data_IF_869743624800
#
_entry.id   IF_869743624800
#
_cell.length_a   1.000
_cell.length_b   1.000
_cell.length_c   1.000
_cell.angle_alpha   90.00
_cell.angle_beta   90.00
_cell.angle_gamma   90.00
#
_symmetry.space_group_name_H-M   'P 1'
#
loop_
_entity.id
_entity.type
_entity.pdbx_description
1 polymer ?
#
# COMPACT_ATOMS: atom_id res chain seq x y z
N UNK A 1 -19.50 -5.37 1.67
CA UNK A 1 -19.54 -4.60 3.13
C UNK A 1 -18.36 -5.09 3.73
N UNK A 2 -17.45 -5.41 3.40
CA UNK A 2 -15.93 -5.93 4.77
C UNK A 2 -14.96 -4.64 4.79
N UNK A 3 -14.78 -4.47 6.46
CA UNK A 3 -13.80 -3.94 7.04
C UNK A 3 -13.01 -3.13 6.08
N UNK A 4 -13.32 -1.27 5.90
CA UNK A 4 -12.74 -1.07 5.16
C UNK A 4 -11.19 -0.70 5.61
N UNK A 5 -11.21 -0.71 7.12
CA UNK A 5 -10.66 -0.30 8.74
C UNK A 5 -9.11 -1.34 8.37
N UNK A 6 -9.68 -2.03 7.94
CA UNK A 6 -8.65 -3.74 8.54
C UNK A 6 -7.42 -3.42 6.71
N UNK A 7 -7.82 -2.85 5.51
CA UNK A 7 -6.72 -2.59 3.78
C UNK A 7 -6.26 -1.64 4.26
N UNK A 8 -6.16 -0.14 5.53
CA UNK A 8 -5.45 0.84 5.69
C UNK A 8 -4.62 0.53 6.63
N UNK A 9 -4.93 -0.23 7.35
CA UNK A 9 -3.94 -0.51 8.68
C UNK A 9 -2.77 -1.44 8.15
N UNK A 10 -2.45 -1.93 7.20
CA UNK A 10 -1.54 -2.46 7.52
C UNK A 10 -0.24 -1.68 6.62
N UNK A 11 -0.72 -0.57 5.73
CA UNK A 11 0.26 0.50 5.44
C UNK A 11 0.67 1.46 6.32
N UNK A 12 -0.76 1.60 7.44
CA UNK A 12 -0.09 2.71 8.24
C UNK A 12 0.72 2.24 9.17
N UNK A 13 0.72 0.88 9.60
CA UNK A 13 1.72 0.06 10.28
C UNK A 13 2.93 -0.15 9.42
N UNK A 14 3.34 0.08 8.32
CA UNK A 14 4.92 -0.26 7.75
C UNK A 14 5.10 1.41 7.39
N UNK A 15 4.22 2.40 7.26
CA UNK A 15 4.88 3.48 7.60
C UNK A 15 5.46 3.90 8.80
N UNK A 16 4.50 4.05 9.69
CA UNK A 16 5.40 3.78 11.51
C UNK A 16 6.67 3.28 11.67
N UNK A 17 6.68 1.60 10.93
CA UNK A 17 7.67 0.98 10.88
C UNK A 17 9.18 1.99 10.51
N UNK A 18 8.65 2.71 9.42
CA UNK A 18 9.57 3.12 8.71
C UNK A 18 10.36 4.07 9.02
N UNK A 19 9.20 5.17 9.97
CA UNK A 19 9.11 6.14 10.66
C UNK A 19 9.97 6.07 11.84
N UNK A 20 9.69 4.85 12.52
CA UNK A 20 10.62 4.45 14.18
C UNK A 20 12.09 3.83 13.87
N UNK A 21 12.70 3.50 12.74
CA UNK A 21 13.88 3.00 12.04
C UNK A 21 14.72 4.52 11.34
N UNK A 22 13.81 6.01 11.01
CA UNK A 22 14.38 6.62 10.77
C UNK A 22 14.65 6.45 9.09
N UNK A 23 14.03 5.55 8.92
CA UNK A 23 14.58 5.54 7.31
C UNK A 23 13.11 5.93 6.35
N UNK A 24 12.84 6.75 6.48
CA UNK A 24 11.99 7.58 5.66
C UNK A 24 12.38 8.92 5.20
N UNK A 25 12.45 7.73 3.52
CA UNK A 25 13.17 8.42 2.40
C UNK A 25 12.39 8.67 1.53
N UNK A 26 12.66 9.12 -0.14
CA UNK A 26 11.98 9.90 -1.16
C UNK A 26 11.14 8.43 -1.12
N UNK A 27 11.51 7.18 -1.70
CA UNK A 27 11.37 5.99 -1.91
C UNK A 27 9.87 5.23 -1.02
N UNK A 28 10.27 5.57 -0.02
CA UNK A 28 9.07 4.99 1.43
C UNK A 28 7.75 6.18 1.09
N UNK A 29 8.20 7.75 0.80
CA UNK A 29 6.98 8.77 1.03
C UNK A 29 6.32 8.29 -0.46
N UNK A 30 6.86 7.95 -2.17
CA UNK A 30 6.67 7.31 -3.43
C UNK A 30 5.66 6.37 -3.36
N UNK A 31 6.23 5.21 -2.09
CA UNK A 31 5.48 3.97 -2.28
C UNK A 31 4.23 4.21 -1.44
N UNK A 32 3.80 4.80 -0.33
CA UNK A 32 3.17 5.05 0.49
C UNK A 32 1.60 5.65 -0.28
N UNK A 33 2.27 6.95 -1.06
CA UNK A 33 1.20 7.31 -1.93
C UNK A 33 0.88 6.76 -3.04
N UNK A 34 1.64 5.67 -3.92
CA UNK A 34 1.07 4.75 -4.64
C UNK A 34 -0.09 3.98 -4.21
N UNK A 35 0.44 3.55 -2.77
CA UNK A 35 -0.55 2.46 -2.38
C UNK A 35 -1.83 3.01 -2.25
N UNK A 36 -2.23 4.07 -1.63
CA UNK A 36 -3.40 5.31 -1.38
C UNK A 36 -3.87 5.36 -2.50
N UNK A 37 -3.63 5.97 -3.39
CA UNK A 37 -3.88 5.49 -4.71
C UNK A 37 -4.51 4.38 -5.39
N UNK A 38 -4.05 3.22 -5.36
CA UNK A 38 -4.32 2.43 -5.67
C UNK A 38 -5.69 1.97 -4.93
N UNK A 39 -5.93 2.20 -3.84
CA UNK A 39 -6.80 2.40 -3.00
C UNK A 39 -8.44 3.09 -3.30
N UNK A 40 -7.99 4.45 -3.44
CA UNK A 40 -8.76 4.95 -4.31
C UNK A 40 -9.07 4.31 -5.74
N UNK A 41 -8.32 4.40 -6.52
CA UNK A 41 -8.62 3.89 -8.04
C UNK A 41 -9.73 2.51 -7.75
N UNK A 42 -9.66 1.79 -6.76
CA UNK A 42 -10.14 0.49 -6.73
C UNK A 42 -11.34 0.48 -5.88
N UNK A 43 -11.85 1.65 -4.80
CA UNK A 43 -12.73 1.80 -4.49
C UNK A 43 -13.71 2.78 -5.78
N UNK A 44 -13.14 3.23 -6.30
CA UNK A 44 -13.83 4.29 -7.89
C UNK A 44 -14.73 2.98 -8.51
N UNK A 45 -13.60 2.13 -9.06
CA UNK A 45 -14.11 1.35 -9.99
C UNK A 45 -15.30 0.41 -9.52
N UNK A 46 -15.12 -0.37 -7.89
CA UNK A 46 -16.22 -0.47 -7.24
C UNK A 46 -17.40 0.17 -7.32
N UNK A 47 -17.92 1.48 -6.85
CA UNK A 47 -18.63 2.50 -6.77
C UNK A 47 -19.19 2.17 -8.21
N UNK A 48 -18.42 2.09 -8.94
CA UNK A 48 -18.79 3.16 -10.59
C UNK A 48 -19.29 2.10 -11.53
N UNK A 49 -18.58 1.44 -12.44
CA UNK A 49 -18.34 0.79 -13.56
C UNK A 49 -18.89 -0.75 -12.83
N UNK A 50 -17.96 -1.65 -12.15
CA UNK A 50 -18.55 -2.59 -11.52
C UNK A 50 -17.82 -3.69 -12.16
N UNK A 51 -17.28 -3.57 -13.24
CA UNK A 51 -16.03 -4.61 -13.92
C UNK A 51 -15.13 -5.31 -13.02
N UNK A 52 -15.45 -6.27 -12.93
CA UNK A 52 -14.74 -6.92 -12.29
C UNK A 52 -13.41 -7.34 -12.47
N UNK A 53 -12.54 -7.45 -13.79
CA UNK A 53 -10.87 -7.79 -14.26
C UNK A 53 -10.58 -6.44 -13.92
N UNK A 54 -11.26 -5.49 -13.63
CA UNK A 54 -10.42 -3.94 -13.37
C UNK A 54 -10.06 -3.76 -11.87
N UNK A 55 -11.27 -4.27 -11.50
CA UNK A 55 -11.30 -4.31 -9.72
C UNK A 55 -10.17 -5.11 -9.11
N UNK A 56 -10.09 -6.43 -10.09
CA UNK A 56 -9.10 -7.43 -9.58
C UNK A 56 -7.95 -6.63 -9.61
N UNK A 57 -7.01 -6.29 -10.62
CA UNK A 57 -6.20 -5.58 -11.34
C UNK A 57 -5.23 -4.62 -10.35
N UNK A 58 -6.26 -3.66 -10.00
CA UNK A 58 -6.27 -2.36 -9.04
C UNK A 58 -5.80 -2.98 -7.42
N UNK A 59 -6.13 -4.17 -7.23
CA UNK A 59 -6.25 -4.66 -6.15
C UNK A 59 -4.99 -5.60 -5.97
N UNK A 60 -4.59 -6.04 -7.19
CA UNK A 60 -3.49 -6.71 -7.11
C UNK A 60 -2.11 -5.68 -7.52
N UNK A 61 -2.29 -4.71 -7.51
CA UNK A 61 -1.57 -3.54 -7.78
C UNK A 61 -0.78 -2.96 -6.55
N UNK A 62 -2.17 -2.74 -5.93
CA UNK A 62 -1.87 -2.84 -3.65
C UNK A 62 -1.22 -3.27 -3.60
N UNK A 63 -1.33 -4.85 -4.15
CA UNK A 63 -0.93 -6.04 -3.20
C UNK A 63 1.09 -5.76 -3.89
N UNK A 64 1.63 -5.73 -4.69
CA UNK A 64 2.41 -5.57 -5.32
C UNK A 64 3.58 -4.36 -4.44
N UNK A 65 2.57 -3.00 -4.32
CA UNK A 65 3.25 -1.85 -3.61
C UNK A 65 3.76 -2.23 -2.24
N UNK A 66 2.42 -3.11 -1.60
CA UNK A 66 2.67 -3.18 -0.43
C UNK A 66 4.13 -4.28 -0.10
N UNK A 67 4.19 -5.20 -1.16
CA UNK A 67 5.13 -6.17 -0.84
C UNK A 67 6.66 -4.88 -1.44
N UNK A 68 6.85 -4.12 -2.15
CA UNK A 68 7.60 -3.51 -2.33
C UNK A 68 7.94 -2.52 -0.89
N UNK A 69 7.32 -1.95 -0.08
CA UNK A 69 7.07 -1.27 1.32
C UNK A 69 8.04 -2.11 1.96
N UNK A 70 7.24 -3.76 1.82
CA UNK A 70 8.10 -4.40 3.05
C UNK A 70 9.18 -5.19 2.89
N UNK A 71 9.86 -5.37 1.10
CA UNK A 71 10.65 -4.94 0.75
C UNK A 71 11.96 -4.17 1.45
N UNK A 72 11.53 -2.74 1.23
CA UNK A 72 12.09 -1.69 1.59
C UNK A 72 12.54 -1.67 3.48
N UNK A 73 11.43 -2.37 4.01
CA UNK A 73 11.54 -2.44 5.54
C UNK A 73 12.79 -3.55 6.19
N UNK A 74 12.59 -4.86 5.00
CA UNK A 74 13.46 -5.59 5.22
C UNK A 74 14.37 -5.47 5.41
N UNK A 75 15.24 -4.46 4.33
CA UNK A 75 16.09 -4.09 3.59
C UNK A 75 17.15 -3.16 4.87
N UNK A 76 16.31 -2.04 4.82
CA UNK A 76 16.58 -1.09 5.96
C UNK A 76 17.03 -1.73 7.41
N UNK A 77 16.32 -3.19 7.69
CA UNK A 77 16.82 -3.79 8.99
C UNK A 77 17.92 -4.65 8.69
N UNK A 78 18.37 -5.31 7.77
CA UNK A 78 19.77 -5.64 7.33
C UNK A 78 20.92 -5.12 7.28
N UNK A 79 20.17 -3.64 7.18
CA UNK A 79 21.69 -2.97 6.63
C UNK A 79 21.76 -2.11 8.20
N UNK A 80 20.78 -2.27 8.98
CA UNK A 80 21.29 -1.87 10.17
C UNK A 80 22.23 -2.96 11.11
#
# INVERSE_FOLDING_TARGET
>A
MAYPELRLFTSYVLCLVLFSINAVGMVAIVLAWLFALSRFAHAYVHIGSNYVPIRLRLFLLGCFVLIAMLIQVAWQLAAV
#
